data_IF_778275438325
#
_entry.id   IF_778275438325
#
_cell.length_a   1.000
_cell.length_b   1.000
_cell.length_c   1.000
_cell.angle_alpha   90.00
_cell.angle_beta   90.00
_cell.angle_gamma   90.00
#
_symmetry.space_group_name_H-M   'P 1'
#
loop_
_entity.id
_entity.type
_entity.pdbx_description
1 polymer ?
#
# COMPACT_ATOMS: atom_id res chain seq x y z
N UNK A 1 -9.53 7.64 -11.20
CA UNK A 1 -8.53 7.56 -9.70
C UNK A 1 -8.43 5.66 -10.31
N UNK A 2 -6.35 5.40 -11.02
CA UNK A 2 -6.25 4.36 -10.55
C UNK A 2 -5.77 4.17 -9.59
N UNK A 3 -5.96 2.90 -8.77
CA UNK A 3 -5.97 2.19 -7.52
C UNK A 3 -4.48 1.72 -8.09
N UNK A 4 -3.11 1.79 -7.47
CA UNK A 4 -2.41 1.03 -7.73
C UNK A 4 -2.14 0.33 -6.61
N UNK A 5 -3.34 -1.56 -6.84
CA UNK A 5 -3.35 -2.50 -6.06
C UNK A 5 -2.46 -3.25 -6.23
N UNK A 6 -1.36 -3.56 -5.83
CA UNK A 6 -1.03 -5.05 -6.22
C UNK A 6 -1.59 -6.08 -5.76
N UNK A 7 -2.21 -6.80 -7.08
CA UNK A 7 -3.05 -7.96 -6.66
C UNK A 7 -1.90 -8.99 -6.79
N UNK A 8 -1.76 -9.39 -5.65
CA UNK A 8 -1.13 -11.05 -5.89
C UNK A 8 -2.09 -11.87 -5.91
N UNK A 9 -1.86 -12.55 -7.08
CA UNK A 9 -2.29 -14.07 -7.77
C UNK A 9 -1.98 -15.41 -6.33
N UNK A 10 -3.27 -15.33 -6.04
CA UNK A 10 -3.20 -16.44 -4.43
C UNK A 10 -4.24 -17.88 -4.85
N UNK A 11 -4.69 -17.86 -6.02
CA UNK A 11 -5.11 -19.05 -6.39
C UNK A 11 -4.69 -20.55 -5.92
N UNK A 12 -3.64 -21.15 -5.79
CA UNK A 12 -3.11 -22.12 -4.94
C UNK A 12 -3.08 -22.02 -3.16
N UNK A 13 -3.42 -21.02 -2.95
CA UNK A 13 -3.30 -20.47 -1.23
C UNK A 13 -4.64 -20.72 -1.18
N UNK A 14 -5.81 -19.79 -2.32
CA UNK A 14 -7.17 -20.26 -2.09
C UNK A 14 -7.99 -21.47 -2.37
N UNK A 15 -7.21 -22.57 -3.05
CA UNK A 15 -7.69 -23.53 -2.59
C UNK A 15 -7.42 -24.68 -1.35
N UNK A 16 -5.97 -24.27 -1.27
CA UNK A 16 -5.80 -25.01 0.25
C UNK A 16 -6.64 -24.71 1.53
N UNK A 17 -7.01 -23.48 1.60
CA UNK A 17 -7.67 -22.59 2.63
C UNK A 17 -9.02 -23.11 2.55
N UNK A 18 -9.55 -23.57 1.20
CA UNK A 18 -10.36 -24.06 1.19
C UNK A 18 -11.08 -25.54 1.49
N UNK A 19 -9.93 -26.29 1.20
CA UNK A 19 -9.34 -27.13 1.92
C UNK A 19 -9.50 -27.89 3.66
N UNK A 20 -8.82 -26.95 4.08
CA UNK A 20 -8.70 -26.32 5.34
C UNK A 20 -10.25 -26.10 6.29
N UNK A 21 -10.89 -25.23 5.37
CA UNK A 21 -12.27 -24.74 6.22
C UNK A 21 -13.21 -26.18 6.34
N UNK A 22 -13.26 -26.96 4.85
CA UNK A 22 -14.01 -28.37 5.19
C UNK A 22 -13.30 -29.39 6.35
N UNK A 23 -12.06 -29.13 6.85
CA UNK A 23 -11.72 -29.63 8.26
C UNK A 23 -12.28 -28.73 9.51
N UNK A 24 -12.81 -28.09 9.24
CA UNK A 24 -13.30 -27.34 10.66
C UNK A 24 -12.24 -26.41 11.35
N UNK A 25 -11.34 -26.38 10.71
CA UNK A 25 -10.59 -24.80 10.99
C UNK A 25 -10.33 -23.65 9.96
N UNK A 26 -10.73 -22.41 10.92
CA UNK A 26 -10.42 -21.33 10.25
C UNK A 26 -9.59 -20.76 9.97
N UNK A 27 -8.84 -20.38 8.54
CA UNK A 27 -7.44 -20.45 8.31
C UNK A 27 -6.83 -18.83 7.92
N UNK A 28 -8.22 -18.31 8.45
CA UNK A 28 -8.08 -16.90 8.27
C UNK A 28 -7.32 -16.29 9.01
N UNK A 29 -6.75 -16.43 10.16
CA UNK A 29 -5.67 -16.18 10.95
C UNK A 29 -4.47 -16.22 9.66
N UNK A 30 -4.36 -17.54 9.60
CA UNK A 30 -2.69 -17.59 8.84
C UNK A 30 -3.26 -16.60 7.24
N UNK A 31 -3.90 -16.25 6.80
CA UNK A 31 -4.14 -15.64 5.57
C UNK A 31 -3.75 -13.89 6.12
N UNK A 32 -4.42 -13.38 7.43
CA UNK A 32 -4.43 -12.17 7.96
C UNK A 32 -2.84 -11.89 8.15
N UNK A 33 -2.05 -13.20 9.23
CA UNK A 33 -0.97 -13.40 9.12
C UNK A 33 0.34 -12.89 8.28
N UNK A 34 -0.41 -14.22 7.23
CA UNK A 34 0.87 -13.82 5.86
C UNK A 34 0.64 -12.52 4.96
N UNK A 35 -0.03 -11.89 5.00
CA UNK A 35 -0.27 -10.70 4.36
C UNK A 35 -0.01 -9.63 5.44
N UNK A 36 -0.43 -9.62 6.35
CA UNK A 36 -0.13 -8.49 7.39
C UNK A 36 2.18 -8.78 7.36
N UNK A 37 2.64 -9.70 7.43
CA UNK A 37 4.07 -9.99 7.27
C UNK A 37 4.46 -9.41 5.92
N UNK A 38 3.90 -9.61 4.72
CA UNK A 38 4.49 -9.80 3.71
C UNK A 38 4.12 -8.25 3.33
N UNK A 39 3.00 -7.30 4.15
CA UNK A 39 3.08 -5.67 3.69
C UNK A 39 4.23 -5.00 4.27
N UNK A 40 5.21 -5.45 4.95
CA UNK A 40 5.90 -5.05 6.08
C UNK A 40 7.28 -4.61 5.24
N UNK A 41 8.01 -5.54 4.53
CA UNK A 41 8.96 -5.00 3.48
C UNK A 41 8.51 -3.83 2.45
N UNK A 42 7.47 -4.27 1.54
CA UNK A 42 6.90 -3.36 0.86
C UNK A 42 7.08 -1.54 1.76
N UNK A 43 6.33 -1.68 2.68
CA UNK A 43 6.02 -0.24 3.45
C UNK A 43 7.44 -0.01 3.79
N UNK A 44 8.56 -0.64 4.05
CA UNK A 44 10.23 -0.34 4.30
C UNK A 44 10.58 -0.05 3.23
N UNK A 45 10.78 -0.01 1.84
CA UNK A 45 10.85 0.26 0.41
C UNK A 45 10.97 1.28 0.45
N UNK A 46 9.32 1.90 0.23
CA UNK A 46 8.72 2.77 0.01
C UNK A 46 9.31 3.99 0.71
N UNK A 47 9.16 3.43 2.56
CA UNK A 47 9.34 4.60 3.40
C UNK A 47 10.77 5.10 3.44
N UNK A 48 12.04 4.43 3.20
CA UNK A 48 12.99 4.18 3.30
C UNK A 48 14.30 4.22 2.05
N UNK A 49 13.60 3.44 0.80
CA UNK A 49 14.35 3.35 -0.54
C UNK A 49 13.97 4.74 -1.38
N UNK A 50 12.74 4.73 -1.70
CA UNK A 50 11.96 5.30 -2.47
C UNK A 50 11.34 6.68 -2.69
N UNK A 51 10.79 7.14 -1.18
CA UNK A 51 10.11 8.13 -0.67
C UNK A 51 10.92 9.55 -0.76
N UNK A 52 10.57 10.72 -1.71
CA UNK A 52 11.45 11.33 -1.42
C UNK A 52 12.10 12.29 -0.34
N UNK A 53 13.21 12.68 -0.32
CA UNK A 53 13.69 13.80 0.96
C UNK A 53 13.53 14.63 0.61
N UNK A 54 11.83 15.16 1.81
CA UNK A 54 11.45 16.44 2.08
C UNK A 54 12.43 16.86 2.89
N UNK A 55 12.48 18.83 3.38
CA UNK A 55 12.57 19.00 4.37
C UNK A 55 12.46 18.77 6.06
N UNK A 56 11.21 18.81 6.12
CA UNK A 56 10.25 18.44 6.97
C UNK A 56 10.48 16.93 7.23
N UNK A 57 10.63 15.71 6.23
CA UNK A 57 10.22 14.52 6.58
C UNK A 57 8.79 14.04 6.79
N UNK A 58 8.10 15.07 6.93
CA UNK A 58 6.54 14.83 6.82
C UNK A 58 6.32 13.53 6.23
N UNK A 59 6.45 13.08 4.85
CA UNK A 59 5.94 12.54 3.65
C UNK A 59 6.41 10.97 4.57
N UNK A 60 7.63 11.28 4.26
CA UNK A 60 8.31 9.83 5.09
C UNK A 60 7.63 9.20 6.74
N UNK A 61 7.10 10.16 7.40
CA UNK A 61 6.42 9.76 8.34
C UNK A 61 5.02 9.32 8.83
N UNK A 62 4.53 9.98 7.29
CA UNK A 62 3.04 9.81 7.41
C UNK A 62 2.85 8.40 6.99
N UNK A 63 4.40 7.72 5.96
CA UNK A 63 3.71 6.03 5.18
C UNK A 63 3.44 5.41 6.27
N UNK A 64 2.11 4.71 6.29
CA UNK A 64 1.45 4.11 6.75
C UNK A 64 1.10 2.46 6.28
N UNK A 65 0.48 1.82 6.59
CA UNK A 65 -0.05 0.93 6.36
C UNK A 65 -1.52 0.73 6.76
N UNK A 66 -2.48 0.10 6.06
CA UNK A 66 -3.90 0.22 6.42
C UNK A 66 -4.69 -1.34 6.12
N UNK A 67 -5.08 -1.96 6.66
CA UNK A 67 -6.12 -3.35 6.44
C UNK A 67 -7.48 -2.53 5.90
N UNK A 68 -7.42 -3.61 4.76
CA UNK A 68 -8.82 -3.55 4.78
C UNK A 68 -9.41 -4.16 4.97
N UNK A 69 -11.00 -3.44 5.66
CA UNK A 69 -11.62 -4.63 6.02
C UNK A 69 -13.01 -5.37 5.24
N UNK A 70 -12.33 -6.40 5.05
CA UNK A 70 -12.97 -7.64 4.26
C UNK A 70 -13.78 -8.54 5.12
N UNK A 71 -15.09 -8.98 4.68
CA UNK A 71 -15.75 -9.75 5.25
C UNK A 71 -15.75 -10.97 4.29
N UNK A 72 -15.25 -11.27 3.63
CA UNK A 72 -15.05 -12.75 2.51
C UNK A 72 -14.27 -13.37 3.26
N UNK A 73 -14.01 -14.71 3.51
CA UNK A 73 -13.52 -15.80 4.22
C UNK A 73 -11.94 -15.70 3.24
N UNK A 74 -10.93 -16.35 3.78
CA UNK A 74 -9.52 -16.08 2.59
C UNK A 74 -9.08 -14.70 1.85
N UNK A 75 -9.99 -13.74 2.38
CA UNK A 75 -9.02 -12.84 1.55
C UNK A 75 -8.77 -11.48 2.59
N UNK A 76 -7.53 -11.02 2.55
CA UNK A 76 -6.97 -9.91 3.61
C UNK A 76 -6.53 -8.87 2.46
N UNK A 77 -6.47 -7.82 2.58
CA UNK A 77 -6.15 -6.78 1.69
C UNK A 77 -5.22 -5.73 2.84
N UNK A 78 -4.17 -5.61 2.69
CA UNK A 78 -3.13 -4.67 2.79
C UNK A 78 -2.53 -3.45 2.28
N UNK A 79 -2.71 -2.26 2.40
CA UNK A 79 -2.39 -1.51 1.41
C UNK A 79 -1.24 -0.22 1.53
N UNK A 80 -0.21 0.24 2.05
CA UNK A 80 0.64 1.29 2.07
C UNK A 80 -0.41 2.54 1.91
N UNK A 81 -0.27 3.11 2.94
CA UNK A 81 -1.13 4.76 2.33
C UNK A 81 -0.59 5.72 3.42
N UNK A 82 -0.94 6.66 3.24
CA UNK A 82 -1.31 8.14 4.06
C UNK A 82 -1.80 8.16 5.24
N UNK A 83 -0.61 8.27 6.40
CA UNK A 83 -1.91 8.59 7.61
C UNK A 83 -2.69 9.83 7.83
N UNK A 84 -4.18 9.81 7.95
CA UNK A 84 -4.91 11.06 8.12
C UNK A 84 -4.58 12.03 9.11
N UNK A 85 -3.73 12.15 10.19
CA UNK A 85 -3.35 12.49 11.08
C UNK A 85 -2.11 13.79 10.05
N UNK A 86 -1.80 13.33 8.79
CA UNK A 86 -0.79 14.54 8.13
C UNK A 86 -1.43 15.41 7.22
N UNK A 87 -2.46 14.81 7.22
CA UNK A 87 -3.42 15.64 5.65
C UNK A 87 -3.42 16.94 5.88
N UNK A 88 -3.23 17.41 6.84
CA UNK A 88 -3.44 19.11 7.20
C UNK A 88 -1.56 19.55 6.81
N UNK A 89 -0.71 18.72 6.93
CA UNK A 89 0.40 19.24 7.06
C UNK A 89 0.96 18.89 5.85
N UNK A 90 0.34 17.76 4.75
CA UNK A 90 0.70 17.23 3.49
C UNK A 90 -0.27 18.12 2.39
N UNK A 91 -1.26 18.63 3.15
CA UNK A 91 -2.09 19.93 1.35
C UNK A 91 -1.18 21.52 1.88
N UNK A 92 -1.13 21.50 0.41
CA UNK A 92 -0.47 22.78 0.54
C UNK A 92 -1.29 23.81 -0.05
N UNK A 93 -1.83 25.67 -0.27
CA UNK A 93 -2.49 25.65 -1.23
C UNK A 93 -2.28 26.18 -2.45
N UNK A 94 -2.85 25.89 -3.50
CA UNK A 94 -2.19 26.17 -4.42
C UNK A 94 -2.39 27.98 -5.00
N UNK A 95 -0.96 28.11 -5.09
CA UNK A 95 -0.39 29.75 -4.84
C UNK A 95 -1.69 30.11 -6.21
N UNK A 96 -1.50 29.79 -7.35
CA UNK A 96 -2.43 30.28 -8.90
C UNK A 96 -3.23 29.15 -8.96
N UNK A 97 -4.56 29.37 -8.55
CA UNK A 97 -5.84 28.48 -8.79
C UNK A 97 -5.57 28.29 -10.17
N UNK A 98 -6.02 27.65 -11.53
CA UNK A 98 -6.68 28.07 -12.47
C UNK A 98 -8.28 28.48 -12.69
N UNK A 99 -9.20 28.61 -13.68
CA UNK A 99 -10.09 29.83 -13.99
C UNK A 99 -10.80 28.00 -12.87
N UNK A 100 -10.58 27.03 -13.12
CA UNK A 100 -11.15 25.59 -12.69
C UNK A 100 -10.92 25.36 -10.88
N UNK A 101 -10.49 26.60 -10.50
CA UNK A 101 -9.74 26.23 -9.29
C UNK A 101 -10.55 27.02 -8.13
N UNK A 102 -10.91 26.89 -6.62
CA UNK A 102 -11.32 28.01 -5.86
C UNK A 102 -10.40 28.35 -5.26
N UNK A 103 -10.43 29.71 -4.49
CA UNK A 103 -9.51 30.60 -3.82
C UNK A 103 -9.36 29.29 -2.44
N UNK A 104 -9.58 28.26 -2.50
CA UNK A 104 -9.39 27.61 -1.06
C UNK A 104 -8.94 26.18 -1.28
N UNK A 105 -8.84 25.91 -2.72
CA UNK A 105 -8.11 24.77 -3.31
C UNK A 105 -6.69 24.58 -3.06
N UNK A 106 -6.50 23.27 -2.50
CA UNK A 106 -5.48 22.78 -1.78
C UNK A 106 -4.76 21.89 -2.89
N UNK A 107 -3.41 21.87 -3.17
CA UNK A 107 -2.90 20.46 -3.52
C UNK A 107 -2.62 19.57 -2.77
N UNK A 108 -2.66 18.41 -2.54
CA UNK A 108 -2.19 17.31 -1.63
C UNK A 108 -0.49 16.41 -1.99
N UNK A 109 -0.04 17.40 -1.55
CA UNK A 109 1.82 17.19 -1.33
C UNK A 109 2.25 15.59 -2.16
N UNK A 110 1.64 14.50 -1.68
CA UNK A 110 1.98 13.04 -1.99
C UNK A 110 1.65 12.68 -3.40
N UNK A 111 0.29 13.23 -3.70
CA UNK A 111 0.23 13.12 -5.00
C UNK A 111 0.75 13.57 -5.91
N UNK A 112 1.07 14.70 -6.20
CA UNK A 112 2.02 15.41 -6.88
C UNK A 112 2.93 14.73 -6.83
N UNK A 113 3.83 14.25 -5.66
CA UNK A 113 5.13 13.55 -5.93
C UNK A 113 5.06 12.29 -6.75
N UNK A 114 3.84 11.64 -6.27
CA UNK A 114 3.71 10.66 -7.05
C UNK A 114 3.39 11.08 -8.89
N UNK A 115 2.52 11.48 -8.87
CA UNK A 115 2.07 11.34 -10.46
C UNK A 115 2.03 12.53 -10.79
N UNK A 116 3.34 13.32 -10.83
CA UNK A 116 3.17 15.12 -11.17
C UNK A 116 2.28 16.17 -11.05
N UNK A 117 2.50 17.28 -11.95
CA UNK A 117 1.67 18.29 -11.20
C UNK A 117 2.37 19.28 -13.09
N UNK A 118 1.06 20.30 -13.12
CA UNK A 118 1.40 21.30 -13.89
C UNK A 118 1.74 22.35 -13.36
N UNK A 119 2.86 23.06 -13.60
CA UNK A 119 3.25 24.33 -12.61
C UNK A 119 3.05 25.46 -14.31
N UNK A 120 2.64 26.61 -13.90
CA UNK A 120 2.61 28.04 -14.73
C UNK A 120 3.74 28.40 -14.95
N UNK A 121 4.04 28.54 -16.15
CA UNK A 121 5.32 29.41 -17.05
C UNK A 121 5.41 30.63 -16.87
N UNK A 122 6.38 31.41 -16.56
CA UNK A 122 6.51 32.61 -16.64
C UNK A 122 5.85 33.83 -18.14
N UNK A 123 6.01 32.95 -19.07
CA UNK A 123 5.57 33.32 -20.20
C UNK A 123 3.71 33.20 -20.65
N UNK A 124 3.06 32.21 -19.39
CA UNK A 124 1.29 32.04 -19.42
C UNK A 124 1.14 30.92 -19.87
N UNK A 125 2.00 30.03 -20.13
CA UNK A 125 2.00 28.39 -20.88
C UNK A 125 1.61 27.55 -19.16
N UNK A 126 1.43 25.79 -19.68
CA UNK A 126 1.34 25.15 -18.30
C UNK A 126 2.46 24.60 -19.08
N UNK A 127 3.80 23.78 -18.09
CA UNK A 127 4.44 22.45 -17.92
C UNK A 127 4.07 21.84 -17.05
N UNK A 128 4.56 21.01 -17.53
CA UNK A 128 4.37 19.35 -16.92
C UNK A 128 5.85 18.70 -16.14
N UNK A 129 5.62 18.85 -14.80
CA UNK A 129 6.13 18.26 -13.97
C UNK A 129 6.42 17.06 -13.89
N UNK A 130 7.32 16.19 -14.12
CA UNK A 130 6.86 14.44 -13.91
C UNK A 130 6.72 14.17 -12.21
N UNK A 131 6.12 13.12 -11.96
CA UNK A 131 5.98 12.50 -10.72
C UNK A 131 7.31 11.11 -11.04
N UNK A 132 7.79 11.33 -9.48
CA UNK A 132 8.63 10.65 -8.82
C UNK A 132 8.47 9.05 -8.90
N UNK A 133 7.07 9.00 -9.01
CA UNK A 133 6.31 6.91 -8.58
C UNK A 133 6.81 6.54 -7.68
N UNK A 134 7.34 7.28 -6.29
CA UNK A 134 8.10 6.36 -5.31
C UNK A 134 7.36 5.49 -4.61
N UNK A 135 5.87 5.30 -4.62
CA UNK A 135 5.28 4.44 -3.93
C UNK A 135 5.00 2.67 -4.82
N UNK A 136 4.91 3.44 -6.21
CA UNK A 136 5.36 2.34 -7.62
C UNK A 136 6.17 1.75 -7.36
N UNK A 137 7.32 2.55 -7.51
CA UNK A 137 9.04 2.22 -7.23
C UNK A 137 8.90 1.08 -6.29
N UNK A 138 9.11 1.95 -4.80
CA UNK A 138 9.04 1.32 -3.47
C UNK A 138 8.52 -0.38 -3.58
N UNK A 139 6.93 -0.38 -4.43
CA UNK A 139 6.27 -1.89 -4.44
C UNK A 139 7.09 -2.40 -5.42
N UNK A 140 7.48 -2.24 -6.27
CA UNK A 140 7.95 -2.78 -7.35
C UNK A 140 9.44 -3.46 -6.93
N UNK A 141 10.44 -2.94 -6.12
CA UNK A 141 11.04 -2.63 -5.41
C UNK A 141 11.09 -4.11 -4.29
N UNK A 142 10.03 -4.31 -3.75
CA UNK A 142 9.94 -5.34 -2.51
C UNK A 142 8.95 -6.04 -2.76
N UNK A 143 8.35 -6.53 -4.27
CA UNK A 143 7.59 -7.14 -4.80
C UNK A 143 7.75 -8.79 -4.50
N UNK A 144 8.66 -9.26 -5.15
CA UNK A 144 9.54 -10.65 -4.88
C UNK A 144 9.70 -11.20 -3.47
N UNK A 145 10.73 -10.10 -2.41
CA UNK A 145 10.53 -10.06 -1.18
C UNK A 145 9.46 -10.44 -0.06
N UNK A 146 8.10 -9.46 -0.89
CA UNK A 146 6.90 -9.68 0.08
C UNK A 146 5.83 -11.43 -0.42
N UNK A 147 6.24 -11.75 -1.75
CA UNK A 147 5.89 -12.88 -2.26
C UNK A 147 6.16 -14.16 -1.53
N UNK A 148 7.50 -13.96 -1.46
CA UNK A 148 8.42 -15.18 -0.72
C UNK A 148 8.33 -15.22 0.83
N UNK A 149 7.79 -14.06 1.77
CA UNK A 149 7.32 -13.97 2.89
C UNK A 149 6.00 -14.47 3.19
N UNK A 150 5.24 -13.92 2.34
CA UNK A 150 3.47 -14.41 1.99
C UNK A 150 3.72 -15.49 1.85
N UNK A 151 4.52 -16.64 1.41
CA UNK A 151 4.50 -17.95 0.91
C UNK A 151 4.67 -18.83 2.08
N UNK A 152 6.20 -18.15 2.42
CA UNK A 152 6.64 -19.27 3.76
C UNK A 152 5.83 -18.91 5.17
N UNK A 153 5.20 -17.73 5.25
CA UNK A 153 4.24 -17.76 6.57
C UNK A 153 3.13 -18.23 6.51
N UNK A 154 2.45 -18.44 5.30
CA UNK A 154 1.40 -18.88 4.97
C UNK A 154 1.40 -20.45 5.08
N UNK A 155 2.64 -20.87 4.61
CA UNK A 155 2.93 -22.30 4.67
C UNK A 155 2.75 -22.75 6.25
N UNK A 156 3.56 -22.18 6.76
CA UNK A 156 4.37 -22.22 8.32
C UNK A 156 3.26 -21.95 9.45
N UNK A 157 2.41 -20.75 8.81
CA UNK A 157 0.65 -21.31 9.71
C UNK A 157 -0.38 -22.36 9.65
N UNK A 158 -0.48 -23.15 7.82
CA UNK A 158 -1.13 -24.11 7.56
C UNK A 158 -0.48 -25.32 8.17
N UNK A 159 0.74 -25.60 8.10
CA UNK A 159 1.30 -26.92 9.07
C UNK A 159 1.12 -26.75 10.38
N UNK A 160 1.24 -25.62 11.17
CA UNK A 160 0.87 -25.62 12.47
C UNK A 160 -0.77 -25.80 12.70
N UNK A 161 -1.70 -25.22 12.00
CA UNK A 161 -2.79 -25.85 11.97
C UNK A 161 -3.36 -27.25 11.50
N UNK A 162 -2.69 -27.49 10.77
CA UNK A 162 -2.65 -29.44 10.56
C UNK A 162 -2.07 -30.41 11.31
N UNK A 163 -1.20 -29.56 11.85
CA UNK A 163 -0.63 -30.87 13.04
C UNK A 163 -1.43 -30.66 14.26
N UNK A 164 -2.03 -29.35 14.93
CA UNK A 164 -3.03 -28.77 16.00
C UNK A 164 -4.49 -30.31 15.42
N UNK A 165 -4.75 -29.93 14.06
CA UNK A 165 -5.59 -30.69 13.83
C UNK A 165 -5.79 -32.05 13.46
N UNK A 166 -4.46 -32.44 13.81
CA UNK A 166 -4.05 -34.48 13.85
C UNK A 166 -3.69 -35.27 15.25
N UNK A 167 -3.39 -33.95 15.53
CA UNK A 167 -3.06 -34.22 17.41
C UNK A 167 -4.13 -34.05 18.42
N UNK A 168 -5.60 -33.71 17.41
CA UNK A 168 -6.72 -33.55 18.69
C UNK A 168 -7.32 -34.31 18.01
#
# INVERSE_FOLDING_TARGET
>A
MSDCRADFDLTGAIKLVKALDKMGKSPQKAVTKAASKAITPVKRAIKYGTVPVGETGNLKRAITRKAEKSRRRGKKIYEVTFDRKYNTVLQKPIKNPGEAGGKNDKAYYPASQEYGFLTRSKGGGYSYVPGLHFMREGAENAEQQAKTIMVDTLEKELEKLWKEATHA
#
